data_IF_780392312613
#
_entry.id   IF_780392312613
#
_cell.length_a   1.000
_cell.length_b   1.000
_cell.length_c   1.000
_cell.angle_alpha   90.00
_cell.angle_beta   90.00
_cell.angle_gamma   90.00
#
_symmetry.space_group_name_H-M   'P 1'
#
loop_
_entity.id
_entity.type
_entity.pdbx_description
1 polymer ?
#
# COMPACT_ATOMS: atom_id res chain seq x y z
N UNK A 1 -15.26 5.77 33.08
CA UNK A 1 -15.80 5.42 31.80
C UNK A 1 -15.71 5.67 30.47
N UNK A 2 -15.45 7.18 30.80
CA UNK A 2 -15.21 8.01 29.75
C UNK A 2 -13.87 8.17 28.61
N UNK A 3 -12.50 7.67 29.54
CA UNK A 3 -11.46 7.70 29.10
C UNK A 3 -11.07 6.79 28.46
N UNK A 4 -11.35 5.19 28.71
CA UNK A 4 -11.56 4.30 28.59
C UNK A 4 -11.90 3.81 26.96
N UNK A 5 -13.39 4.29 27.09
CA UNK A 5 -13.92 4.28 25.58
C UNK A 5 -13.14 5.30 24.32
N UNK A 6 -12.96 6.69 24.72
CA UNK A 6 -12.11 7.67 24.10
C UNK A 6 -10.76 7.03 23.85
N UNK A 7 -9.80 5.94 24.12
CA UNK A 7 -8.58 5.40 24.44
C UNK A 7 -8.94 4.26 23.16
N UNK A 8 -9.81 3.64 23.47
CA UNK A 8 -10.41 2.90 22.59
C UNK A 8 -10.61 2.72 21.23
N UNK A 9 -11.70 3.90 21.01
CA UNK A 9 -11.98 4.63 19.48
C UNK A 9 -10.81 5.16 19.30
N UNK A 10 -9.94 6.09 19.62
CA UNK A 10 -8.36 6.12 19.14
C UNK A 10 -7.81 5.42 18.42
N UNK A 11 -7.72 4.04 19.23
CA UNK A 11 -6.78 2.99 18.83
C UNK A 11 -7.47 2.37 17.44
N UNK A 12 -8.95 2.33 17.74
CA UNK A 12 -9.39 1.59 16.24
C UNK A 12 -9.37 2.81 15.12
N UNK A 13 -9.32 3.95 15.26
CA UNK A 13 -9.26 4.78 14.04
C UNK A 13 -7.78 5.15 14.16
N UNK A 14 -6.83 4.36 14.58
CA UNK A 14 -5.60 4.09 13.67
C UNK A 14 -5.24 2.62 13.69
N UNK A 15 -5.65 1.40 13.58
CA UNK A 15 -6.16 0.40 12.54
C UNK A 15 -6.62 0.77 11.20
N UNK A 16 -5.62 0.30 10.19
CA UNK A 16 -6.22 0.31 8.92
C UNK A 16 -7.56 -0.47 8.49
N UNK A 17 -8.14 0.16 7.65
CA UNK A 17 -9.58 -0.73 7.53
C UNK A 17 -9.66 -1.87 6.57
N UNK A 18 -8.49 -2.37 5.62
CA UNK A 18 -8.19 -3.02 4.76
C UNK A 18 -6.99 -3.56 4.80
N UNK A 19 -6.79 -4.78 4.29
CA UNK A 19 -5.35 -5.10 4.15
C UNK A 19 -4.85 -4.41 2.64
N UNK A 20 -3.54 -4.80 2.97
CA UNK A 20 -2.86 -4.00 1.43
C UNK A 20 -3.05 -4.98 0.36
N UNK A 21 -2.97 -6.30 0.59
CA UNK A 21 -3.51 -7.12 -0.66
C UNK A 21 -4.75 -6.77 -1.46
N UNK A 22 -5.82 -6.79 -0.18
CA UNK A 22 -6.89 -6.37 -1.02
C UNK A 22 -7.27 -4.74 -1.78
N UNK A 23 -6.48 -3.94 -1.15
CA UNK A 23 -6.03 -2.80 -1.99
C UNK A 23 -5.36 -2.90 -3.24
N UNK A 24 -4.14 -4.01 -3.44
CA UNK A 24 -3.62 -3.90 -4.51
C UNK A 24 -4.17 -4.76 -5.23
N UNK A 25 -5.45 -5.99 -4.92
CA UNK A 25 -5.93 -6.39 -6.23
C UNK A 25 -7.16 -5.23 -6.26
N UNK A 26 -7.59 -4.39 -5.72
CA UNK A 26 -8.21 -3.63 -6.27
C UNK A 26 -7.80 -2.63 -7.39
N UNK A 27 -6.75 -1.73 -6.99
CA UNK A 27 -5.59 -1.28 -7.81
C UNK A 27 -5.36 -1.72 -9.17
N UNK A 28 -4.71 -3.27 -9.35
CA UNK A 28 -4.57 -4.06 -10.25
C UNK A 28 -5.73 -4.13 -11.34
N UNK A 29 -7.21 -4.15 -10.71
CA UNK A 29 -8.62 -4.29 -11.63
C UNK A 29 -8.52 -3.43 -12.26
N UNK A 30 -8.71 -2.05 -10.90
CA UNK A 30 -9.19 -0.67 -11.57
C UNK A 30 -7.94 -0.31 -12.59
N UNK A 31 -6.60 -0.36 -12.69
CA UNK A 31 -5.70 -0.30 -13.58
C UNK A 31 -5.94 -0.86 -15.19
N UNK A 32 -6.22 -2.31 -15.22
CA UNK A 32 -6.65 -2.70 -15.94
C UNK A 32 -7.55 -2.60 -17.12
N UNK A 33 -8.77 -2.17 -16.34
CA UNK A 33 -10.16 -1.27 -16.86
C UNK A 33 -9.59 -0.13 -17.68
N UNK A 34 -8.52 0.69 -17.13
CA UNK A 34 -8.36 1.94 -17.45
C UNK A 34 -6.78 2.15 -18.46
N UNK A 35 -6.71 0.27 -18.88
CA UNK A 35 -5.56 0.39 -19.64
C UNK A 35 -4.17 1.37 -18.99
N UNK A 36 -4.25 0.92 -17.78
CA UNK A 36 -3.05 1.59 -17.40
C UNK A 36 -2.29 0.38 -17.66
N UNK A 37 -0.21 0.63 -17.37
CA UNK A 37 0.37 -0.62 -17.42
C UNK A 37 0.58 -0.67 -15.85
N UNK A 38 0.23 -1.53 -15.65
CA UNK A 38 0.47 -2.10 -13.71
C UNK A 38 1.34 -3.50 -13.88
N UNK A 39 2.71 -3.06 -13.18
CA UNK A 39 3.91 -3.91 -12.86
C UNK A 39 3.90 -4.10 -11.54
N UNK A 40 4.66 -5.15 -10.55
CA UNK A 40 4.24 -5.20 -9.37
C UNK A 40 5.42 -4.11 -8.83
N UNK A 41 6.42 -3.80 -9.17
CA UNK A 41 7.29 -2.36 -8.51
C UNK A 41 6.19 -1.26 -8.61
N UNK A 42 5.61 -0.56 -9.90
CA UNK A 42 4.70 -0.30 -9.85
C UNK A 42 3.76 -0.15 -9.00
N UNK A 43 2.66 -1.18 -8.75
CA UNK A 43 1.89 -1.08 -7.69
C UNK A 43 2.08 -1.10 -5.69
N UNK A 44 3.69 -1.19 -5.84
CA UNK A 44 4.39 -1.33 -4.40
C UNK A 44 4.31 0.74 -4.03
N UNK A 45 4.92 1.01 -5.54
CA UNK A 45 4.74 2.34 -5.28
C UNK A 45 3.38 3.28 -5.20
N UNK A 46 2.49 2.94 -5.67
CA UNK A 46 1.03 3.34 -5.50
C UNK A 46 0.68 3.13 -4.26
N UNK A 47 0.88 1.77 -3.65
CA UNK A 47 0.25 1.56 -2.19
C UNK A 47 1.15 2.47 -1.48
N UNK A 48 2.30 2.86 -1.14
CA UNK A 48 3.10 3.57 -0.72
C UNK A 48 2.43 5.00 -0.78
N UNK A 49 2.08 5.71 -1.68
CA UNK A 49 1.35 7.37 -2.03
C UNK A 49 0.32 7.24 -1.66
N UNK A 50 -0.68 5.98 -1.83
CA UNK A 50 -1.98 5.70 -1.19
C UNK A 50 -1.80 5.92 0.62
N UNK A 51 -1.15 5.11 0.84
CA UNK A 51 -0.74 5.47 2.56
C UNK A 51 -0.74 6.81 2.80
N UNK A 52 0.50 7.59 1.93
CA UNK A 52 0.69 8.96 2.36
C UNK A 52 -0.05 9.95 2.33
N UNK A 53 -1.60 9.69 1.16
CA UNK A 53 -1.95 10.05 0.92
C UNK A 53 -3.43 10.39 1.95
N UNK A 54 -3.72 8.95 2.53
CA UNK A 54 -4.47 8.86 3.37
C UNK A 54 -4.18 8.73 5.59
N UNK A 55 -2.89 9.23 5.60
CA UNK A 55 -2.08 9.91 6.19
C UNK A 55 -2.12 11.21 6.53
N UNK A 56 -1.75 12.09 5.34
CA UNK A 56 -1.90 13.30 5.12
C UNK A 56 -3.34 14.40 5.05
N UNK A 57 -3.92 13.07 4.09
CA UNK A 57 -5.58 14.18 3.71
C UNK A 57 -6.69 13.77 4.70
N UNK A 58 -6.47 12.07 5.43
CA UNK A 58 -7.35 11.66 5.91
C UNK A 58 -7.11 11.83 7.22
N UNK A 59 -5.87 11.54 8.14
CA UNK A 59 -5.70 11.08 9.32
C UNK A 59 -5.27 10.02 9.60
N UNK A 60 -5.70 9.10 9.20
CA UNK A 60 -5.69 7.77 9.11
C UNK A 60 -4.93 6.90 8.53
N UNK A 61 -4.41 5.40 8.54
CA UNK A 61 -3.94 5.23 7.73
C UNK A 61 -4.73 3.49 7.15
N UNK A 62 -4.46 3.47 5.71
CA UNK A 62 -5.52 2.60 4.89
C UNK A 62 -5.92 1.17 5.22
N UNK A 63 -4.02 0.95 5.66
CA UNK A 63 -4.28 -0.90 5.67
C UNK A 63 -3.12 -0.79 6.43
N UNK A 64 -3.15 -2.03 7.12
CA UNK A 64 -2.23 -2.20 8.92
C UNK A 64 -0.91 -2.81 8.33
N UNK A 65 -0.86 -3.46 7.22
CA UNK A 65 0.80 -4.34 7.01
C UNK A 65 1.72 -2.95 6.85
N UNK A 66 3.24 -3.58 7.46
CA UNK A 66 4.27 -3.08 7.71
C UNK A 66 4.25 -2.25 6.30
N UNK A 67 5.11 -1.57 6.08
CA UNK A 67 6.11 -0.98 4.75
C UNK A 67 7.44 -0.92 4.84
N UNK A 68 8.44 -1.70 4.25
CA UNK A 68 9.89 -1.57 4.39
C UNK A 68 10.57 -0.93 3.53
N UNK A 69 11.76 -0.54 3.96
CA UNK A 69 12.66 0.51 3.18
C UNK A 69 13.69 -0.62 2.08
N UNK A 70 13.29 -0.83 1.37
CA UNK A 70 13.92 -1.71 0.51
C UNK A 70 14.80 -0.69 -0.83
N UNK A 71 15.64 -1.32 -1.27
CA UNK A 71 16.75 -0.66 -2.62
C UNK A 71 15.74 -0.01 -3.50
N UNK A 72 14.23 -0.74 -4.07
CA UNK A 72 14.30 -0.06 -4.42
C UNK A 72 12.81 0.84 -4.28
N UNK A 73 12.92 1.37 -3.08
CA UNK A 73 11.89 2.13 -2.72
C UNK A 73 11.14 1.42 -1.74
N UNK A 74 9.92 1.86 -1.19
CA UNK A 74 8.68 1.36 0.02
C UNK A 74 8.43 0.51 -0.82
N UNK A 75 8.36 -0.68 0.15
CA UNK A 75 7.49 -2.23 -0.41
C UNK A 75 6.59 -2.84 0.92
N UNK A 76 5.81 -3.08 0.48
CA UNK A 76 4.50 -4.09 1.23
C UNK A 76 5.52 -5.67 1.29
N UNK A 77 5.72 -6.21 2.29
CA UNK A 77 6.56 -7.68 2.20
C UNK A 77 5.32 -8.47 1.54
N UNK A 78 3.97 -8.31 1.99
CA UNK A 78 2.65 -9.03 1.86
C UNK A 78 2.47 -9.24 0.54
N UNK A 79 2.22 -8.20 -0.06
CA UNK A 79 2.00 -7.39 -1.73
C UNK A 79 3.10 -8.28 -2.41
N UNK A 80 4.79 -8.28 -1.56
CA UNK A 80 5.42 -8.22 -2.72
C UNK A 80 5.49 -9.66 -3.24
N UNK A 81 4.95 -10.39 -2.07
CA UNK A 81 5.31 -11.94 -2.32
C UNK A 81 4.16 -12.87 -2.81
N UNK A 82 2.80 -11.74 -3.10
CA UNK A 82 2.19 -12.62 -4.13
C UNK A 82 2.08 -12.21 -5.51
N UNK A 83 2.61 -10.64 -5.67
CA UNK A 83 2.56 -10.31 -7.37
C UNK A 83 4.31 -10.41 -7.86
N UNK A 84 4.79 -10.78 -6.83
CA UNK A 84 6.92 -10.58 -7.48
C UNK A 84 6.78 -11.76 -8.59
N UNK A 85 5.78 -12.84 -8.79
CA UNK A 85 5.91 -14.06 -9.93
C UNK A 85 5.95 -13.37 -11.16
N UNK A 86 5.19 -12.12 -11.45
CA UNK A 86 4.96 -11.14 -12.36
C UNK A 86 6.30 -10.55 -12.95
N UNK A 87 7.23 -10.62 -11.78
CA UNK A 87 8.35 -9.79 -12.34
C UNK A 87 8.47 -8.86 -13.07
N UNK A 88 9.07 -8.15 -14.24
CA UNK A 88 8.84 -6.87 -15.18
C UNK A 88 7.48 -6.97 -15.80
N UNK A 89 6.57 -8.03 -15.89
CA UNK A 89 5.73 -8.29 -17.10
C UNK A 89 4.40 -7.19 -16.03
N UNK A 90 3.28 -6.98 -16.82
CA UNK A 90 1.99 -6.82 -16.26
C UNK A 90 1.66 -7.44 -15.39
N UNK A 91 0.44 -7.23 -15.07
CA UNK A 91 -0.19 -8.07 -13.88
C UNK A 91 -1.87 -8.22 -14.85
N UNK A 92 -2.11 -9.01 -15.43
CA UNK A 92 -3.91 -9.72 -15.50
C UNK A 92 -4.46 -8.92 -14.08
N UNK A 93 -6.14 -8.70 -14.61
CA UNK A 93 -6.96 -8.63 -13.86
C UNK A 93 -6.80 -10.11 -12.90
N UNK A 94 -7.03 -9.25 -11.16
CA UNK A 94 -7.13 -10.39 -10.40
C UNK A 94 -8.93 -10.99 -10.04
N UNK A 95 -8.91 -12.25 -10.39
CA UNK A 95 -10.38 -13.01 -10.26
C UNK A 95 -10.06 -13.68 -8.49
N UNK A 96 -8.77 -14.14 -8.37
CA UNK A 96 -8.29 -15.32 -7.41
C UNK A 96 -6.98 -14.71 -7.03
N UNK A 97 -7.21 -14.56 -5.45
CA UNK A 97 -5.88 -14.48 -4.81
C UNK A 97 -5.58 -15.84 -3.97
N UNK A 98 -4.03 -15.57 -3.15
CA UNK A 98 -3.57 -16.58 -2.53
C UNK A 98 -4.08 -15.84 -0.82
N UNK A 99 -4.68 -16.38 -0.23
CA UNK A 99 -4.80 -16.06 1.51
C UNK A 99 -3.67 -16.52 2.38
N UNK A 100 -2.55 -16.01 2.62
CA UNK A 100 -1.81 -16.13 3.20
C UNK A 100 -1.59 -16.33 5.18
N UNK A 101 -3.16 -15.98 5.71
CA UNK A 101 -3.65 -15.39 6.29
C UNK A 101 -3.39 -16.24 8.02
N UNK A 102 -3.50 -17.16 7.38
CA UNK A 102 -3.15 -18.50 8.07
C UNK A 102 -2.03 -19.49 7.89
N UNK A 103 -0.84 -19.32 7.35
CA UNK A 103 0.48 -18.88 7.32
C UNK A 103 0.80 -20.06 6.07
N UNK A 104 2.12 -19.73 5.51
CA UNK A 104 2.49 -20.38 4.58
C UNK A 104 1.96 -22.24 3.92
N UNK A 105 1.63 -22.45 5.10
CA UNK A 105 1.40 -24.17 4.76
C UNK A 105 0.03 -24.65 4.90
N UNK A 106 -0.68 -23.01 4.86
CA UNK A 106 -2.30 -23.37 4.52
C UNK A 106 -3.09 -22.55 3.60
N UNK A 107 -2.61 -22.08 2.18
CA UNK A 107 -3.12 -21.48 1.06
C UNK A 107 -4.18 -21.71 0.86
N UNK A 108 -4.78 -20.62 0.96
CA UNK A 108 -6.31 -21.06 -0.28
C UNK A 108 -6.66 -19.93 -0.98
N UNK A 109 -6.65 -20.54 -2.12
CA UNK A 109 -7.26 -19.52 -3.32
C UNK A 109 -8.34 -19.17 -2.74
N UNK A 110 -8.60 -17.86 -2.37
CA UNK A 110 -9.85 -17.18 -2.35
C UNK A 110 -10.32 -16.28 -4.11
N UNK A 111 -11.64 -15.86 -4.23
CA UNK A 111 -11.84 -15.44 -5.24
C UNK A 111 -12.30 -13.88 -4.56
N UNK A 112 -11.65 -13.51 -5.86
CA UNK A 112 -11.57 -11.53 -4.83
C UNK A 112 -13.33 -10.98 -5.15
N UNK A 113 -13.31 -10.36 -4.13
CA UNK A 113 -14.30 -9.75 -3.97
C UNK A 113 -14.21 -8.34 -3.19
N UNK A 114 -14.47 -7.15 -3.89
CA UNK A 114 -13.83 -5.81 -2.91
C UNK A 114 -14.69 -5.64 -2.37
N UNK A 115 -14.37 -5.28 -0.57
CA UNK A 115 -15.29 -4.98 0.57
C UNK A 115 -15.11 -3.50 0.73
N UNK A 116 -14.14 -3.04 -0.21
CA UNK A 116 -13.45 -1.66 -0.52
C UNK A 116 -15.08 -0.84 -0.61
N UNK A 117 -15.86 0.27 0.24
CA UNK A 117 -16.34 1.19 0.24
C UNK A 117 -15.95 2.19 -0.58
N UNK A 118 -17.36 3.28 -1.39
CA UNK A 118 -17.15 3.86 -2.44
C UNK A 118 -16.32 5.00 -2.41
N UNK A 119 -16.12 5.71 -1.02
CA UNK A 119 -15.34 6.95 -1.07
C UNK A 119 -13.92 6.78 -0.82
N UNK A 120 -13.33 4.77 -0.20
CA UNK A 120 -12.36 4.76 -0.38
C UNK A 120 -11.66 4.48 -1.70
N UNK A 121 -12.02 3.63 -2.60
CA UNK A 121 -12.46 2.96 -4.05
C UNK A 121 -11.96 4.79 -4.61
N UNK A 122 -12.86 5.98 -4.30
CA UNK A 122 -13.04 7.09 -4.96
C UNK A 122 -11.15 7.94 -5.02
N UNK A 123 -10.86 7.90 -3.30
CA UNK A 123 -9.69 8.46 -3.15
C UNK A 123 -8.64 7.57 -3.38
N UNK A 124 -8.33 6.29 -3.40
CA UNK A 124 -7.76 5.23 -4.35
C UNK A 124 -7.59 5.47 -5.84
N UNK A 125 -8.62 5.63 -6.76
CA UNK A 125 -8.45 6.37 -7.54
C UNK A 125 -7.93 7.07 -8.35
N UNK A 126 -8.14 8.57 -7.32
CA UNK A 126 -8.00 9.79 -7.32
C UNK A 126 -5.92 9.32 -7.57
N UNK A 127 -5.61 8.99 -6.62
CA UNK A 127 -4.42 8.44 -5.65
C UNK A 127 -3.37 7.66 -7.36
N UNK A 128 -3.90 6.55 -7.72
CA UNK A 128 -3.61 5.85 -9.00
C UNK A 128 -3.69 6.73 -10.24
N UNK A 129 -4.84 7.44 -10.93
CA UNK A 129 -4.57 8.67 -11.66
C UNK A 129 -3.46 9.57 -11.54
N UNK A 130 -3.48 9.83 -10.33
CA UNK A 130 -2.38 10.81 -10.36
C UNK A 130 -0.89 10.61 -10.64
N UNK A 131 -0.57 8.87 -9.54
CA UNK A 131 0.61 7.86 -10.17
C UNK A 131 0.55 7.75 -11.99
N UNK A 132 -0.45 7.87 -12.56
CA UNK A 132 -0.54 7.57 -13.59
C UNK A 132 0.55 8.42 -14.78
N UNK A 133 0.76 9.31 -14.24
CA UNK A 133 1.63 10.89 -15.17
C UNK A 133 3.63 10.82 -15.11
N UNK A 134 3.67 9.83 -14.10
CA UNK A 134 4.86 9.23 -13.62
C UNK A 134 5.02 7.73 -14.43
N UNK A 135 6.42 7.54 -14.74
CA UNK A 135 6.81 5.69 -15.15
C UNK A 135 7.01 5.51 -13.48
N UNK A 136 7.26 4.16 -13.81
CA UNK A 136 7.82 3.35 -12.51
C UNK A 136 9.52 3.70 -12.14
N UNK A 137 9.79 4.18 -12.95
CA UNK A 137 11.53 4.30 -12.10
C UNK A 137 11.38 6.08 -11.82
N UNK A 138 10.37 6.92 -12.42
CA UNK A 138 10.26 7.73 -11.30
C UNK A 138 9.54 8.17 -10.42
N UNK A 139 8.24 6.98 -9.65
CA UNK A 139 7.81 6.55 -8.87
C UNK A 139 8.65 6.16 -7.71
N UNK A 140 9.72 5.17 -8.34
CA UNK A 140 10.43 4.43 -7.08
C UNK A 140 11.43 5.83 -6.68
N UNK A 141 12.00 7.01 -7.54
CA UNK A 141 12.99 8.09 -7.96
C UNK A 141 12.41 8.64 -6.41
N UNK A 142 10.81 9.60 -6.89
CA UNK A 142 10.47 10.20 -5.90
C UNK A 142 10.51 10.05 -4.21
N UNK A 143 9.70 8.21 -4.45
CA UNK A 143 9.44 7.65 -3.14
C UNK A 143 10.62 7.39 -2.37
N UNK A 144 12.19 7.69 -2.93
CA UNK A 144 13.50 7.68 -2.45
C UNK A 144 13.69 8.60 -1.56
N UNK A 145 13.69 9.80 -2.52
CA UNK A 145 13.93 10.87 -1.87
C UNK A 145 12.84 12.10 -1.16
N UNK A 146 12.32 10.46 -0.20
CA UNK A 146 11.40 11.53 0.33
C UNK A 146 11.75 10.77 1.80
N UNK A 147 11.77 11.23 3.02
CA UNK A 147 12.13 11.56 4.11
C UNK A 147 12.00 10.24 5.02
N UNK A 148 10.90 9.58 4.91
CA UNK A 148 10.30 8.69 5.78
C UNK A 148 11.31 7.32 5.27
N UNK A 149 11.43 7.32 3.95
CA UNK A 149 12.40 6.02 3.41
C UNK A 149 13.57 6.40 3.66
N UNK A 150 14.72 7.60 3.32
CA UNK A 150 15.39 8.19 3.54
C UNK A 150 16.20 7.73 5.14
N UNK A 151 14.89 8.04 6.43
CA UNK A 151 15.21 7.54 7.93
C UNK A 151 15.52 6.18 7.70
N UNK A 152 14.60 5.34 7.28
CA UNK A 152 14.55 3.89 7.60
C UNK A 152 15.57 3.03 6.68
N UNK A 153 16.17 3.42 5.54
CA UNK A 153 16.73 2.45 4.86
C UNK A 153 18.32 2.81 4.94
N UNK A 154 18.54 1.76 5.21
CA UNK A 154 20.19 0.43 5.48
C UNK A 154 20.50 -0.15 4.34
N UNK A 155 21.81 0.34 3.80
CA UNK A 155 21.86 -0.83 3.08
C UNK A 155 22.40 -2.33 3.51
N UNK A 156 21.75 -2.95 2.61
CA UNK A 156 21.72 -4.70 3.52
C UNK A 156 21.44 -4.96 4.43
N UNK A 157 20.19 -4.06 4.81
CA UNK A 157 19.36 -4.28 6.09
C UNK A 157 17.78 -3.73 5.62
N UNK A 158 17.09 -4.81 6.08
CA UNK A 158 15.18 -4.34 5.75
C UNK A 158 14.94 -3.73 6.72
N UNK A 159 14.03 -2.50 7.12
CA UNK A 159 13.86 -1.76 8.33
C UNK A 159 12.96 -1.37 7.47
N UNK A 160 11.37 -1.22 8.89
CA UNK A 160 10.22 -1.01 8.12
C UNK A 160 10.17 0.59 8.81
N UNK A 161 9.44 1.50 7.80
CA UNK A 161 9.32 2.56 7.84
C UNK A 161 8.09 2.19 8.41
N UNK A 162 8.37 3.35 10.34
CA UNK A 162 7.11 3.70 10.87
C UNK A 162 5.93 4.37 10.79
N UNK A 163 5.07 4.27 10.89
CA UNK A 163 3.78 5.39 10.52
C UNK A 163 4.10 6.65 11.15
N UNK A 164 5.03 7.41 12.71
CA UNK A 164 5.20 8.11 12.55
C UNK A 164 6.36 9.26 11.41
N UNK A 165 7.51 8.19 10.64
CA UNK A 165 7.69 9.17 9.70
C UNK A 165 6.73 9.53 8.80
N UNK A 166 5.78 8.75 8.45
CA UNK A 166 5.13 9.49 7.00
C UNK A 166 3.99 10.68 7.89
N UNK A 167 3.61 10.51 8.89
CA UNK A 167 2.90 11.49 9.66
C UNK A 167 3.75 12.69 9.66
N UNK A 168 5.14 12.73 10.08
CA UNK A 168 5.92 13.72 10.14
C UNK A 168 6.27 14.13 8.87
N UNK A 169 6.61 13.53 7.98
CA UNK A 169 6.60 14.05 6.61
C UNK A 169 5.44 14.88 6.08
N UNK A 170 4.32 14.29 6.41
CA UNK A 170 2.85 14.70 5.85
C UNK A 170 2.59 16.06 6.46
N UNK A 171 3.06 16.43 7.76
CA UNK A 171 3.29 18.20 8.60
C UNK A 171 4.26 18.71 7.61
N UNK A 172 5.49 18.37 7.05
CA UNK A 172 6.18 19.09 7.20
C UNK A 172 5.69 19.45 5.34
N UNK A 173 4.78 18.99 4.71
CA UNK A 173 4.69 19.45 3.40
C UNK A 173 3.36 19.95 3.18
#
# INVERSE_FOLDING_TARGET
MSQEIFLKQRKDEQLGQYSALEIACYITNYCNKKDYNITHLRLEKILYFIQLYYVKEIGSILFWEDIEAWSFGPIIPEVYRQFRQYCSFLIDPIEEYWDLSEGLWKEKKKKYISCINQKDKNNINKVVDMCEKYSTTELISISRNQTPWIKAYRRNMIRKIPISYLQEFCNNI
#
